data_IF_077679235890
#
_entry.id   IF_077679235890
#
_cell.length_a   1.000
_cell.length_b   1.000
_cell.length_c   1.000
_cell.angle_alpha   90.00
_cell.angle_beta   90.00
_cell.angle_gamma   90.00
#
_symmetry.space_group_name_H-M   'P 1'
#
loop_
_entity.id
_entity.type
_entity.pdbx_description
1 polymer ?
#
# COMPACT_ATOMS: atom_id res chain seq x y z
N UNK A 1 -17.61 0.54 -14.51
CA UNK A 1 -16.44 0.05 -15.44
C UNK A 1 -14.87 0.39 -14.66
N UNK A 2 -14.92 1.29 -13.45
CA UNK A 2 -14.07 1.53 -12.85
C UNK A 2 -13.10 0.13 -12.32
N UNK A 3 -13.77 -1.08 -11.84
CA UNK A 3 -13.17 -1.64 -10.86
C UNK A 3 -12.48 -2.98 -11.61
N UNK A 4 -13.21 -3.27 -13.51
CA UNK A 4 -12.07 -4.18 -14.22
C UNK A 4 -10.88 -3.73 -14.26
N UNK A 5 -10.64 -1.98 -14.14
CA UNK A 5 -9.50 -1.33 -14.78
C UNK A 5 -8.25 -1.61 -13.90
N UNK A 6 -8.94 -1.56 -12.47
CA UNK A 6 -8.03 -1.87 -11.40
C UNK A 6 -7.83 -3.34 -11.10
N UNK A 7 -8.28 -4.55 -11.33
CA UNK A 7 -8.28 -5.61 -11.62
C UNK A 7 -7.15 -6.03 -12.83
N UNK A 8 -7.04 -5.40 -13.47
CA UNK A 8 -6.05 -5.43 -14.56
C UNK A 8 -4.88 -4.82 -13.94
N UNK A 9 -5.18 -3.62 -13.42
CA UNK A 9 -3.55 -3.17 -12.96
C UNK A 9 -3.11 -3.98 -12.33
N UNK A 10 -3.46 -4.42 -10.87
CA UNK A 10 -3.15 -5.68 -10.03
C UNK A 10 -2.29 -6.56 -10.84
N UNK A 11 -2.89 -7.22 -11.76
CA UNK A 11 -2.85 -8.09 -12.42
C UNK A 11 -1.07 -7.85 -13.51
N UNK A 12 -1.19 -6.47 -13.79
CA UNK A 12 0.03 -6.44 -14.74
C UNK A 12 0.76 -6.41 -13.88
N UNK A 13 0.96 -5.64 -12.65
CA UNK A 13 1.80 -5.31 -11.09
C UNK A 13 2.19 -6.44 -10.75
N UNK A 14 1.39 -7.19 -10.71
CA UNK A 14 2.03 -8.67 -10.24
C UNK A 14 2.93 -9.44 -11.10
N UNK A 15 2.72 -9.12 -12.52
CA UNK A 15 3.87 -9.66 -13.47
C UNK A 15 4.87 -9.27 -13.47
N UNK A 16 4.79 -7.62 -13.17
CA UNK A 16 5.89 -6.60 -12.38
C UNK A 16 6.84 -6.96 -11.64
N UNK A 17 6.36 -6.98 -10.41
CA UNK A 17 6.76 -7.43 -9.07
C UNK A 17 7.40 -9.33 -9.31
N UNK A 18 7.11 -10.31 -9.91
CA UNK A 18 7.44 -10.95 -9.96
C UNK A 18 9.06 -11.17 -10.63
N UNK A 19 9.00 -10.49 -11.78
CA UNK A 19 10.19 -10.05 -12.30
C UNK A 19 11.27 -9.26 -11.37
N UNK A 20 10.91 -8.29 -10.83
CA UNK A 20 10.87 -7.16 -9.62
C UNK A 20 10.51 -6.88 -8.62
N UNK A 21 10.90 -7.79 -7.45
CA UNK A 21 10.33 -7.76 -6.26
C UNK A 21 10.64 -7.04 -5.34
N UNK A 22 12.00 -6.36 -5.84
CA UNK A 22 12.34 -5.07 -5.30
C UNK A 22 11.99 -4.00 -5.45
N UNK A 23 11.35 -3.55 -6.48
CA UNK A 23 10.07 -2.09 -7.29
C UNK A 23 9.34 -1.73 -6.15
N UNK A 24 10.00 -0.96 -4.75
CA UNK A 24 9.31 -0.21 -4.22
C UNK A 24 8.22 0.16 -5.09
N UNK A 25 7.81 0.89 -5.62
CA UNK A 25 6.72 2.07 -6.11
C UNK A 25 6.38 0.92 -6.65
N UNK A 26 6.07 -0.30 -7.28
CA UNK A 26 5.11 -1.10 -7.87
C UNK A 26 4.16 -1.96 -6.79
N UNK A 27 4.61 -1.99 -5.31
CA UNK A 27 3.89 -2.47 -4.16
C UNK A 27 2.60 -1.66 -3.87
N UNK A 28 3.58 0.23 -3.59
CA UNK A 28 2.44 0.92 -3.86
C UNK A 28 1.67 0.67 -4.57
N UNK A 29 1.55 0.97 -5.92
CA UNK A 29 0.71 1.34 -6.76
C UNK A 29 -0.46 -0.16 -6.63
N UNK A 30 -0.02 -0.86 -6.22
CA UNK A 30 -0.65 -2.32 -6.28
C UNK A 30 -1.46 -2.06 -4.89
N UNK A 31 -1.25 -1.78 -4.17
CA UNK A 31 -1.59 -0.96 -2.74
C UNK A 31 -2.82 -0.55 -3.27
N UNK A 32 -2.60 0.62 -3.74
CA UNK A 32 -3.43 1.94 -4.18
C UNK A 32 -4.93 0.78 -5.06
N UNK A 33 -4.46 0.00 -6.50
CA UNK A 33 -5.31 -0.87 -7.49
C UNK A 33 -6.21 -1.97 -6.22
N UNK A 34 -5.78 -2.43 -5.09
CA UNK A 34 -6.41 -2.82 -4.27
C UNK A 34 -7.06 -2.37 -3.39
N UNK A 35 -6.88 -1.44 -2.98
CA UNK A 35 -7.91 -0.61 -2.13
C UNK A 35 -8.96 -0.11 -2.97
N UNK A 36 -8.60 0.52 -3.91
CA UNK A 36 -9.85 1.39 -4.99
C UNK A 36 -10.48 0.26 -5.09
N UNK A 37 -10.54 -1.27 -5.29
CA UNK A 37 -11.43 -2.79 -5.20
C UNK A 37 -12.01 -2.65 -3.94
N UNK A 38 -12.11 -2.25 -2.67
CA UNK A 38 -12.25 -2.68 -1.29
C UNK A 38 -11.98 -3.79 -0.55
N UNK A 39 -10.36 -4.21 -1.36
CA UNK A 39 -9.23 -5.40 -1.17
C UNK A 39 -8.86 -4.65 0.09
N UNK A 40 -9.10 -4.13 0.88
CA UNK A 40 -7.78 -3.43 2.12
C UNK A 40 -7.08 -4.01 2.82
N UNK A 41 -7.12 -5.21 2.99
CA UNK A 41 -6.64 -6.52 4.02
C UNK A 41 -4.95 -6.34 2.90
N UNK A 42 -5.25 -7.04 1.20
CA UNK A 42 -4.24 -7.22 0.47
C UNK A 42 -3.55 -5.81 -0.08
N UNK A 43 -4.68 -4.45 -0.25
CA UNK A 43 -3.52 -3.42 0.12
C UNK A 43 -2.73 -3.27 1.09
N UNK A 44 -2.96 -3.51 2.42
CA UNK A 44 -2.00 -3.39 3.11
C UNK A 44 -1.04 -4.25 3.52
N UNK A 45 -1.10 -5.32 2.95
CA UNK A 45 -0.20 -6.27 2.56
C UNK A 45 1.24 -5.74 1.45
N UNK A 46 0.47 -4.84 0.86
CA UNK A 46 0.91 -4.93 -0.38
C UNK A 46 2.02 -3.44 0.14
N UNK A 47 1.48 -2.27 0.87
CA UNK A 47 2.08 -1.31 1.64
C UNK A 47 3.35 -2.06 2.62
N UNK A 48 3.16 -3.08 3.32
CA UNK A 48 4.09 -3.57 4.30
C UNK A 48 4.93 -3.85 3.36
N UNK A 49 4.81 -4.75 2.44
CA UNK A 49 5.92 -4.90 1.46
C UNK A 49 7.16 -3.88 0.97
N UNK A 50 6.53 -2.54 0.69
CA UNK A 50 7.06 -1.81 0.78
C UNK A 50 7.78 -1.33 1.19
N UNK A 51 6.98 -0.91 2.28
CA UNK A 51 7.79 -0.48 3.61
C UNK A 51 9.01 -1.67 4.25
N UNK A 52 8.93 -2.42 3.89
CA UNK A 52 9.90 -3.73 4.64
C UNK A 52 11.37 -3.39 3.50
N UNK A 53 10.92 -3.39 2.40
CA UNK A 53 12.10 -2.90 1.12
C UNK A 53 12.67 -1.38 1.21
N UNK A 54 12.03 -0.31 1.63
CA UNK A 54 11.96 0.74 1.44
C UNK A 54 11.53 1.33 2.65
N UNK A 55 11.86 1.51 4.31
CA UNK A 55 11.33 2.11 5.60
C UNK A 55 11.69 3.82 5.73
N UNK A 56 11.95 4.15 4.62
CA UNK A 56 11.77 6.15 4.61
C UNK A 56 10.92 6.00 3.51
N UNK A 57 9.42 5.43 3.10
CA UNK A 57 8.67 5.98 2.14
C UNK A 57 7.34 6.41 2.83
N UNK A 58 6.91 8.14 3.58
CA UNK A 58 6.22 7.90 3.94
C UNK A 58 4.59 8.24 3.27
N UNK A 59 4.30 8.02 2.04
CA UNK A 59 3.05 7.77 1.20
C UNK A 59 2.73 6.58 1.65
N UNK A 60 3.53 5.23 1.99
CA UNK A 60 3.62 3.60 1.68
C UNK A 60 3.34 3.83 3.62
N UNK A 61 3.66 4.46 3.99
CA UNK A 61 3.05 4.43 5.64
C UNK A 61 1.23 5.11 5.60
N UNK A 62 1.18 6.50 4.82
CA UNK A 62 -0.05 7.21 5.01
C UNK A 62 -1.16 6.51 3.97
N UNK A 63 -0.95 5.75 2.99
CA UNK A 63 -1.86 4.76 2.29
C UNK A 63 -2.23 3.70 3.28
N UNK A 64 -1.12 3.05 4.29
CA UNK A 64 -1.37 1.87 5.03
C UNK A 64 -2.17 2.10 5.96
N UNK A 65 -1.95 3.11 6.61
CA UNK A 65 -2.94 4.14 7.74
C UNK A 65 -4.59 4.33 7.24
N UNK A 66 -4.85 4.94 6.03
CA UNK A 66 -5.58 4.97 5.13
C UNK A 66 -6.53 3.64 5.10
N UNK A 67 -6.11 2.80 4.92
CA UNK A 67 -6.37 1.23 4.45
C UNK A 67 -6.78 0.78 5.64
N UNK A 68 -5.73 0.68 7.11
CA UNK A 68 -5.93 0.09 8.20
C UNK A 68 -7.70 0.63 8.70
N UNK A 69 -7.53 1.74 8.31
CA UNK A 69 -9.30 2.81 9.08
C UNK A 69 -9.87 2.32 7.81
N UNK A 70 -10.07 1.96 6.49
CA UNK A 70 -11.35 1.26 6.07
C UNK A 70 -11.71 -0.11 6.48
N UNK A 71 -10.33 -0.52 7.61
CA UNK A 71 -10.99 -1.88 8.19
C UNK A 71 -11.31 -1.71 9.90
N UNK A 72 -11.53 -0.29 10.36
CA UNK A 72 -11.96 -0.55 11.63
C UNK A 72 -10.43 -0.98 12.76
N UNK A 73 -9.32 -1.01 11.97
CA UNK A 73 -8.37 -0.76 12.47
C UNK A 73 -7.57 0.22 13.28
N UNK A 74 -8.33 0.77 14.30
CA UNK A 74 -7.90 2.43 14.27
C UNK A 74 -6.28 2.71 14.84
N UNK A 75 -6.36 1.63 15.78
CA UNK A 75 -4.94 1.61 16.63
C UNK A 75 -3.72 1.67 15.52
N UNK A 76 -4.08 0.47 14.73
CA UNK A 76 -2.89 0.32 13.84
C UNK A 76 -2.53 1.05 12.82
N UNK A 77 -4.26 2.10 12.34
CA UNK A 77 -3.67 2.86 11.66
C UNK A 77 -3.25 4.73 12.54
N UNK A 78 -3.69 4.81 13.34
CA UNK A 78 -2.62 6.11 13.76
C UNK A 78 -1.10 5.68 14.15
N UNK A 79 -0.94 4.59 14.29
CA UNK A 79 0.82 3.77 14.77
C UNK A 79 1.07 4.28 13.16
N UNK A 80 0.53 3.66 12.10
CA UNK A 80 1.13 3.79 10.37
C UNK A 80 1.63 5.33 9.86
N UNK A 81 0.56 5.94 10.52
CA UNK A 81 0.09 7.64 10.36
C UNK A 81 1.56 8.06 11.08
N UNK A 82 1.54 8.08 12.42
CA UNK A 82 2.59 8.30 12.86
C UNK A 82 3.55 7.68 12.37
N UNK A 83 4.60 7.06 12.41
CA UNK A 83 5.59 6.92 11.56
C UNK A 83 5.53 7.11 10.21
N UNK A 84 4.73 7.58 9.11
CA UNK A 84 4.83 8.27 8.13
C UNK A 84 5.14 10.12 8.18
N UNK A 85 4.51 10.58 9.57
CA UNK A 85 4.51 11.53 10.14
C UNK A 85 5.92 11.94 10.22
N UNK A 86 6.73 10.96 11.24
CA UNK A 86 8.07 10.70 11.72
C UNK A 86 9.22 11.00 10.36
N UNK A 87 8.98 10.47 9.78
CA UNK A 87 9.82 9.91 8.50
C UNK A 87 9.91 11.15 7.47
N UNK A 88 8.23 12.15 7.30
CA UNK A 88 8.46 12.95 6.60
C UNK A 88 9.20 14.45 7.59
N UNK A 89 9.15 14.84 8.97
CA UNK A 89 9.65 15.53 9.38
C UNK A 89 11.21 15.77 9.48
N UNK A 90 11.52 14.65 9.01
CA UNK A 90 13.32 14.53 9.27
C UNK A 90 13.93 14.96 7.88
#
# INVERSE_FOLDING_TARGET
MKTGRFAEAVASLDAALEQNPALTDGWVVKGIALAKQGLHEDAVAAYDTALRINPLLPDAGTWKGIALFALERDHEAVEALDKALAVNAG
#
